data_IF_654510355090
#
_entry.id   IF_654510355090
#
_cell.length_a   1.000
_cell.length_b   1.000
_cell.length_c   1.000
_cell.angle_alpha   90.00
_cell.angle_beta   90.00
_cell.angle_gamma   90.00
#
_symmetry.space_group_name_H-M   'P 1'
#
loop_
_entity.id
_entity.type
_entity.pdbx_description
1 polymer ?
#
# COMPACT_ATOMS: atom_id res chain seq x y z
N UNK A 1 -7.22 -17.28 6.51
CA UNK A 1 -7.56 -15.79 5.89
C UNK A 1 -6.60 -16.04 4.50
N UNK A 2 -6.80 -16.75 3.33
CA UNK A 2 -5.70 -16.26 2.22
C UNK A 2 -6.07 -15.18 1.51
N UNK A 3 -4.89 -14.19 1.95
CA UNK A 3 -5.14 -12.99 1.87
C UNK A 3 -4.21 -12.43 0.19
N UNK A 4 -4.87 -12.07 -0.57
CA UNK A 4 -3.82 -11.55 -1.87
C UNK A 4 -4.22 -10.01 -2.02
N UNK A 5 -3.01 -9.39 -3.06
CA UNK A 5 -3.32 -7.88 -3.31
C UNK A 5 -3.90 -8.21 -4.90
N UNK A 6 -5.02 -7.68 -5.28
CA UNK A 6 -5.71 -7.47 -6.72
C UNK A 6 -5.15 -6.09 -7.04
N UNK A 7 -5.16 -5.85 -8.07
CA UNK A 7 -4.44 -4.71 -8.90
C UNK A 7 -5.40 -3.83 -9.54
N UNK A 8 -5.32 -3.09 -9.08
CA UNK A 8 -6.45 -2.03 -10.43
C UNK A 8 -5.48 -1.11 -10.87
N UNK A 9 -5.94 -1.13 -11.69
CA UNK A 9 -5.17 0.10 -13.31
C UNK A 9 -6.43 1.06 -12.97
N UNK A 10 -5.90 2.24 -13.02
CA UNK A 10 -7.25 3.40 -13.32
C UNK A 10 -6.51 4.02 -14.13
N UNK A 11 -6.82 4.48 -15.37
CA UNK A 11 -6.51 5.46 -16.59
C UNK A 11 -7.46 6.40 -16.12
N UNK A 12 -6.67 7.96 -15.94
CA UNK A 12 -7.12 9.17 -15.61
C UNK A 12 -8.35 9.53 -16.91
N UNK A 13 -9.08 10.25 -16.26
CA UNK A 13 -10.33 10.45 -17.40
C UNK A 13 -9.47 11.66 -18.29
N UNK A 14 -9.76 11.82 -19.33
CA UNK A 14 -9.45 12.47 -20.67
C UNK A 14 -8.50 14.19 -20.41
N UNK A 15 -8.73 14.66 -19.51
CA UNK A 15 -9.05 15.85 -18.72
C UNK A 15 -8.13 16.56 -17.75
N UNK A 16 -7.57 15.59 -17.30
CA UNK A 16 -6.55 15.91 -16.01
C UNK A 16 -5.73 14.75 -16.69
N UNK A 17 -4.44 15.53 -17.01
CA UNK A 17 -3.08 14.82 -17.08
C UNK A 17 -2.47 14.43 -15.95
N UNK A 18 -3.05 13.03 -15.53
CA UNK A 18 -2.54 12.39 -13.95
C UNK A 18 -2.84 10.94 -14.91
N UNK A 19 -1.53 10.62 -14.93
CA UNK A 19 -0.89 9.20 -15.85
C UNK A 19 -1.53 8.06 -15.06
N UNK A 20 -1.56 6.54 -15.68
CA UNK A 20 -2.07 5.23 -14.74
C UNK A 20 -1.75 5.33 -13.25
N UNK A 21 -3.21 5.11 -12.73
CA UNK A 21 -3.09 5.07 -11.10
C UNK A 21 -2.99 3.86 -11.17
N UNK A 22 -1.99 3.02 -10.05
CA UNK A 22 -2.12 1.71 -9.62
C UNK A 22 -2.26 1.78 -8.47
N UNK A 23 -3.84 0.83 -7.79
CA UNK A 23 -4.22 0.59 -6.37
C UNK A 23 -4.00 -0.82 -5.96
N UNK A 24 -4.11 -1.13 -4.66
CA UNK A 24 -3.57 -2.55 -3.98
C UNK A 24 -5.03 -2.63 -3.79
N UNK A 25 -5.78 -3.27 -3.87
CA UNK A 25 -7.23 -4.16 -2.77
C UNK A 25 -6.84 -5.17 -2.15
N UNK A 26 -6.35 -5.44 -1.18
CA UNK A 26 -6.52 -6.53 -0.28
C UNK A 26 -8.07 -7.44 -0.53
N UNK A 27 -7.70 -8.40 -0.90
CA UNK A 27 -8.75 -9.66 -0.94
C UNK A 27 -8.77 -11.02 0.01
N UNK A 28 -9.97 -11.27 -0.01
CA UNK A 28 -9.47 -12.99 0.99
C UNK A 28 -10.36 -14.09 0.24
N UNK A 29 -9.56 -14.89 -0.23
CA UNK A 29 -9.89 -16.09 -0.88
C UNK A 29 -10.88 -16.95 -0.24
N UNK A 30 -10.71 -17.34 0.98
CA UNK A 30 -11.77 -18.22 1.84
C UNK A 30 -13.17 -17.36 1.83
N UNK A 31 -13.21 -16.09 1.75
CA UNK A 31 -14.44 -15.49 1.54
C UNK A 31 -15.08 -15.72 0.02
N UNK A 32 -14.43 -15.66 -1.16
CA UNK A 32 -14.93 -15.84 -1.96
C UNK A 32 -13.78 -15.87 -2.90
N UNK A 33 -13.84 -16.85 -4.39
CA UNK A 33 -13.40 -17.19 -5.35
C UNK A 33 -12.74 -15.72 -6.20
N UNK A 34 -13.82 -14.67 -6.58
CA UNK A 34 -13.63 -13.37 -7.11
C UNK A 34 -13.90 -12.78 -6.68
N UNK A 35 -12.86 -11.35 -7.25
CA UNK A 35 -13.22 -9.66 -6.94
C UNK A 35 -14.53 -10.00 -7.89
N UNK A 36 -15.39 -8.92 -7.37
CA UNK A 36 -15.64 -8.29 -5.66
C UNK A 36 -16.27 -8.27 -4.42
N UNK A 37 -16.27 -9.91 -4.96
CA UNK A 37 -17.09 -10.41 -3.45
C UNK A 37 -16.10 -10.64 -2.48
N UNK A 38 -14.66 -10.97 -2.72
CA UNK A 38 -13.74 -10.92 -1.89
C UNK A 38 -12.47 -10.06 -1.56
N UNK A 39 -13.60 -8.74 -1.71
CA UNK A 39 -12.81 -7.35 -1.26
C UNK A 39 -12.78 -7.37 0.26
N UNK A 40 -11.44 -7.29 0.60
CA UNK A 40 -11.89 -6.64 2.19
C UNK A 40 -11.85 -4.97 2.25
N UNK A 41 -10.32 -4.35 1.57
CA UNK A 41 -9.76 -3.17 1.84
C UNK A 41 -9.08 -2.71 0.89
N UNK A 42 -8.52 -1.23 0.67
CA UNK A 42 -7.69 -1.34 -0.18
C UNK A 42 -6.18 -1.05 0.71
N UNK A 43 -5.43 -1.50 0.22
CA UNK A 43 -4.11 -0.83 0.65
C UNK A 43 -3.46 0.04 1.08
N UNK A 44 -3.54 1.11 1.93
CA UNK A 44 -3.45 2.21 2.35
C UNK A 44 -1.81 2.78 1.70
N UNK A 45 -1.19 3.79 1.52
CA UNK A 45 0.09 4.39 1.03
C UNK A 45 1.14 4.11 2.22
N UNK A 46 0.64 4.38 3.46
CA UNK A 46 1.44 4.38 4.53
C UNK A 46 0.71 3.71 5.17
N UNK A 47 1.57 2.62 6.23
CA UNK A 47 0.90 2.07 7.26
C UNK A 47 1.51 2.55 8.54
N UNK A 48 1.04 3.54 9.28
CA UNK A 48 1.34 4.30 10.30
C UNK A 48 0.23 3.98 11.29
N UNK A 49 0.60 3.17 12.26
CA UNK A 49 -0.81 3.03 12.83
C UNK A 49 -1.15 4.16 14.30
N UNK A 50 -0.12 5.03 14.13
CA UNK A 50 -0.11 6.42 15.12
C UNK A 50 -0.75 7.67 14.06
N UNK A 51 -0.83 7.72 12.95
CA UNK A 51 -1.21 8.73 12.18
C UNK A 51 -3.46 8.53 12.18
N UNK A 52 -3.55 9.66 12.54
CA UNK A 52 -5.10 9.68 12.79
C UNK A 52 -5.89 9.22 11.55
N UNK A 53 -5.23 8.86 10.35
CA UNK A 53 -5.66 8.17 9.34
C UNK A 53 -6.40 6.89 9.52
N UNK A 54 -7.64 6.82 9.81
CA UNK A 54 -8.83 5.30 10.46
C UNK A 54 -8.78 4.52 8.71
N UNK A 55 -7.68 4.33 8.74
CA UNK A 55 -7.52 3.21 7.18
C UNK A 55 -8.28 1.88 8.00
N UNK A 56 -9.44 1.31 6.94
CA UNK A 56 -10.17 -0.14 6.93
C UNK A 56 -8.75 -1.15 7.27
N UNK A 57 -7.80 -0.98 6.64
CA UNK A 57 -6.93 -1.99 6.48
C UNK A 57 -6.25 -1.88 7.83
N UNK A 58 -5.84 -0.57 8.10
CA UNK A 58 -5.37 -0.87 9.74
C UNK A 58 -6.66 -1.31 10.98
N UNK A 59 -7.40 -0.93 10.72
CA UNK A 59 -8.85 -1.28 11.83
C UNK A 59 -8.75 -2.70 11.95
N UNK A 60 -8.92 -3.66 10.27
CA UNK A 60 -9.01 -5.15 10.03
C UNK A 60 -7.63 -5.70 10.68
N UNK A 61 -6.57 -5.19 10.84
CA UNK A 61 -5.03 -6.02 10.88
C UNK A 61 -4.12 -5.06 12.17
N UNK A 62 -4.77 -4.40 13.04
CA UNK A 62 -4.24 -3.64 13.94
C UNK A 62 -2.73 -3.91 13.63
N UNK A 63 -1.69 -4.08 14.60
CA UNK A 63 -0.54 -3.92 14.70
C UNK A 63 0.20 -4.58 13.78
N UNK A 64 -0.37 -6.34 13.40
CA UNK A 64 0.15 -6.57 12.45
C UNK A 64 0.14 -5.91 10.64
N UNK A 65 -0.42 -4.92 10.79
CA UNK A 65 -0.67 -4.53 9.30
C UNK A 65 0.46 -3.72 8.43
N UNK A 66 2.04 -3.55 9.36
CA UNK A 66 3.15 -3.17 8.27
C UNK A 66 3.57 -4.08 7.77
N UNK A 67 3.53 -5.38 8.75
CA UNK A 67 4.52 -6.91 8.39
C UNK A 67 3.83 -7.33 7.11
N UNK A 68 2.13 -7.35 7.13
CA UNK A 68 0.98 -8.09 6.74
C UNK A 68 1.57 -7.53 5.06
N UNK A 69 1.09 -5.94 5.38
CA UNK A 69 1.18 -5.22 3.58
C UNK A 69 2.16 -5.70 3.15
N UNK A 70 3.88 -5.49 3.63
CA UNK A 70 5.07 -6.11 3.32
C UNK A 70 4.68 -7.06 2.53
N UNK A 71 4.14 -8.49 3.24
CA UNK A 71 4.35 -9.81 3.29
C UNK A 71 3.43 -10.03 1.55
N UNK A 72 2.63 -8.52 1.84
CA UNK A 72 1.26 -8.96 0.58
C UNK A 72 2.18 -8.41 -0.65
N UNK A 73 2.72 -7.50 -0.59
CA UNK A 73 3.76 -6.46 -1.76
C UNK A 73 4.83 -7.56 -2.05
N UNK A 74 5.50 -8.02 -1.38
CA UNK A 74 6.43 -9.33 -1.72
C UNK A 74 5.92 -10.32 -2.42
N UNK A 75 5.02 -11.05 -1.86
CA UNK A 75 4.64 -12.25 -2.45
C UNK A 75 3.86 -11.61 -3.97
N UNK A 76 3.07 -10.42 -4.04
CA UNK A 76 2.68 -9.92 -5.39
C UNK A 76 3.83 -9.80 -6.46
N UNK A 77 4.88 -8.81 -5.66
CA UNK A 77 6.07 -9.02 -6.67
C UNK A 77 7.10 -9.93 -7.47
N UNK A 78 6.82 -11.03 -6.36
CA UNK A 78 7.38 -12.42 -6.73
C UNK A 78 6.54 -12.79 -8.45
N UNK A 79 4.98 -13.24 -8.51
CA UNK A 79 3.94 -13.31 -9.21
C UNK A 79 3.92 -12.69 -10.45
N UNK A 80 4.33 -11.64 -10.08
CA UNK A 80 3.72 -10.26 -10.96
C UNK A 80 4.99 -9.99 -12.43
N UNK A 81 4.43 -9.87 -13.45
CA UNK A 81 5.13 -9.99 -14.51
C UNK A 81 5.14 -8.51 -16.00
N UNK A 82 4.21 -8.00 -15.28
CA UNK A 82 4.31 -6.41 -15.87
C UNK A 82 5.43 -5.67 -15.05
N UNK A 83 6.02 -5.07 -15.68
CA UNK A 83 6.87 -3.88 -15.47
C UNK A 83 6.80 -2.90 -15.07
N UNK A 84 5.88 -2.47 -15.42
CA UNK A 84 4.89 -1.01 -14.50
C UNK A 84 4.24 -1.11 -13.49
N UNK A 85 3.67 -2.23 -13.18
CA UNK A 85 2.82 -2.97 -11.72
C UNK A 85 3.92 -3.23 -10.65
N UNK A 86 5.32 -3.97 -10.89
CA UNK A 86 6.15 -4.72 -10.34
C UNK A 86 6.75 -3.06 -9.72
N UNK A 87 6.83 -1.96 -10.67
CA UNK A 87 8.08 -0.83 -10.72
C UNK A 87 7.12 -0.33 -9.25
N UNK A 88 5.26 -0.28 -9.53
CA UNK A 88 4.80 0.45 -8.18
C UNK A 88 4.56 -0.05 -7.35
N UNK A 89 4.75 -1.63 -6.98
CA UNK A 89 4.78 -2.25 -5.90
C UNK A 89 6.22 -2.05 -5.32
N UNK A 90 7.46 -2.35 -6.42
CA UNK A 90 8.80 -2.00 -5.24
C UNK A 90 8.40 -0.13 -4.53
N UNK A 91 8.07 0.46 -5.14
CA UNK A 91 7.53 1.87 -5.15
C UNK A 91 6.63 2.15 -3.79
N UNK A 92 6.11 1.47 -3.71
CA UNK A 92 4.98 1.12 -2.22
C UNK A 92 5.79 0.71 -1.27
N UNK A 93 6.60 -0.54 -1.49
CA UNK A 93 7.75 -1.19 -0.34
C UNK A 93 8.85 -0.33 0.15
N UNK A 94 8.64 0.40 -0.67
CA UNK A 94 9.88 2.03 -0.55
C UNK A 94 9.03 2.85 0.50
N UNK A 95 7.73 3.18 0.46
CA UNK A 95 7.15 3.99 0.99
C UNK A 95 6.50 3.62 2.63
N UNK A 96 6.74 2.20 2.70
CA UNK A 96 6.47 1.35 3.74
C UNK A 96 7.52 1.19 4.81
N UNK A 97 8.96 0.93 4.23
CA UNK A 97 9.95 0.91 4.90
C UNK A 97 10.66 2.68 5.44
N UNK A 98 9.95 3.53 4.37
CA UNK A 98 10.53 4.90 4.94
C UNK A 98 10.25 4.92 6.70
N UNK A 99 10.62 4.94 7.42
CA UNK A 99 10.27 5.38 9.04
C UNK A 99 10.17 6.96 8.45
N UNK A 100 9.20 7.50 9.27
CA UNK A 100 9.04 8.83 9.14
C UNK A 100 9.52 9.83 9.88
N UNK A 101 10.93 9.34 10.84
CA UNK A 101 11.65 10.12 11.24
C UNK A 101 13.07 10.35 10.29
N UNK A 102 12.50 11.57 9.15
CA UNK A 102 12.98 12.61 8.73
C UNK A 102 13.56 13.63 10.11
N UNK A 103 14.27 13.28 10.79
CA UNK A 103 14.66 14.10 11.69
C UNK A 103 15.63 15.04 10.54
N UNK A 104 14.56 16.29 10.58
CA UNK A 104 15.25 17.39 9.80
C UNK A 104 16.13 18.33 10.57
N UNK A 105 17.75 18.35 11.11
CA UNK A 105 18.20 19.36 11.58
C UNK A 105 18.29 20.47 10.89
N UNK A 106 17.43 21.72 11.98
CA UNK A 106 17.09 22.99 11.51
C UNK A 106 18.76 23.60 11.28
N UNK A 107 19.03 24.43 10.43
CA UNK A 107 20.14 24.89 9.65
C UNK A 107 20.34 25.98 10.80
N UNK A 108 19.97 26.53 11.45
CA UNK A 108 20.29 27.58 12.46
C UNK A 108 20.21 27.27 13.77
N UNK A 109 19.82 26.30 14.66
CA UNK A 109 20.14 25.94 15.86
C UNK A 109 20.47 24.54 15.75
N UNK A 110 20.72 23.45 15.12
CA UNK A 110 20.96 22.09 14.90
C UNK A 110 20.11 20.96 15.36
N UNK A 111 19.30 21.73 16.34
CA UNK A 111 18.34 20.41 16.92
C UNK A 111 17.25 19.91 15.69
N UNK A 112 16.97 18.56 15.98
CA UNK A 112 16.69 17.56 15.73
C UNK A 112 14.93 17.83 15.53
N UNK A 113 14.19 17.94 14.64
CA UNK A 113 12.39 17.38 14.41
C UNK A 113 12.14 16.78 13.57
#
# INVERSE_FOLDING_TARGET
MELQLYIIKHYGLKYRAKGMQIRFAVVDKDKATRYPANFLCLLPRQVNPRLKQKYKFIELFGFESPQLAQDLLNKALETENYTNIREAIKKRLKFLNVNPVCQVKCRFCGQSF
#
